data_IF_542396837835
#
_entry.id   IF_542396837835
#
_cell.length_a   1.000
_cell.length_b   1.000
_cell.length_c   1.000
_cell.angle_alpha   90.00
_cell.angle_beta   90.00
_cell.angle_gamma   90.00
#
_symmetry.space_group_name_H-M   'P 1'
#
loop_
_entity.id
_entity.type
_entity.pdbx_description
1 polymer ?
#
# COMPACT_ATOMS: atom_id res chain seq x y z
N UNK A 1 7.63 18.86 -48.17
CA UNK A 1 7.76 17.37 -48.29
C UNK A 1 7.13 17.05 -46.42
N UNK A 2 5.84 17.31 -47.01
CA UNK A 2 4.90 17.22 -45.03
C UNK A 2 3.87 16.16 -45.37
N UNK A 3 3.77 15.04 -46.31
CA UNK A 3 1.94 14.55 -46.55
C UNK A 3 2.19 13.01 -46.65
N UNK A 4 3.15 12.41 -45.48
CA UNK A 4 2.99 10.62 -45.35
C UNK A 4 3.20 10.67 -44.02
N UNK A 5 2.37 10.58 -43.52
CA UNK A 5 1.59 10.92 -41.55
C UNK A 5 0.28 10.46 -41.70
N UNK A 6 -0.25 10.45 -42.82
CA UNK A 6 -1.59 10.21 -43.23
C UNK A 6 -1.51 8.71 -43.30
N UNK A 7 -0.88 7.74 -42.41
CA UNK A 7 -1.59 6.39 -42.01
C UNK A 7 -2.89 6.72 -41.15
N UNK A 8 -3.70 6.93 -41.84
CA UNK A 8 -5.22 7.28 -41.12
C UNK A 8 -5.88 6.09 -40.12
N UNK A 9 -5.07 6.44 -38.53
CA UNK A 9 -4.82 5.33 -37.49
C UNK A 9 -5.92 5.59 -37.04
N UNK A 10 -6.75 4.03 -37.53
CA UNK A 10 -7.85 3.20 -37.38
C UNK A 10 -8.13 2.81 -35.69
N UNK A 11 -7.79 4.26 -34.89
CA UNK A 11 -7.87 4.46 -33.54
C UNK A 11 -8.87 4.73 -33.17
N UNK A 12 -9.71 4.38 -31.40
CA UNK A 12 -10.83 4.60 -31.13
C UNK A 12 -10.89 5.99 -30.89
N UNK A 13 -11.76 6.95 -31.22
CA UNK A 13 -11.58 8.10 -30.65
C UNK A 13 -12.13 8.59 -29.45
N UNK A 14 -12.85 7.40 -28.70
CA UNK A 14 -12.89 7.73 -27.12
C UNK A 14 -11.97 6.98 -26.47
N UNK A 15 -11.05 6.44 -27.23
CA UNK A 15 -9.96 5.66 -25.86
C UNK A 15 -8.95 6.75 -25.66
N UNK A 16 -8.63 6.92 -23.86
CA UNK A 16 -8.19 8.03 -24.09
C UNK A 16 -7.06 7.49 -22.38
N UNK A 17 -5.51 7.59 -21.82
CA UNK A 17 -5.49 7.65 -20.37
C UNK A 17 -6.09 8.35 -19.58
N UNK A 18 -5.96 7.84 -18.55
CA UNK A 18 -6.45 8.63 -17.16
C UNK A 18 -5.40 9.72 -17.12
N UNK A 19 -4.31 10.28 -17.93
CA UNK A 19 -3.65 11.45 -16.98
C UNK A 19 -3.89 12.36 -18.59
N UNK A 20 -4.05 11.95 -19.87
CA UNK A 20 -4.80 12.22 -20.95
C UNK A 20 -5.19 11.73 -21.99
N UNK A 21 -6.71 12.53 -22.32
CA UNK A 21 -7.66 11.85 -22.83
C UNK A 21 -7.30 12.11 -24.17
N UNK A 22 -6.29 12.97 -24.87
CA UNK A 22 -5.87 13.19 -26.39
C UNK A 22 -4.68 11.73 -26.69
N UNK A 23 -3.85 11.62 -25.89
CA UNK A 23 -2.67 10.36 -26.22
C UNK A 23 -3.31 9.95 -26.44
N UNK A 24 -2.73 9.14 -28.01
CA UNK A 24 -3.24 7.64 -28.61
C UNK A 24 -2.48 6.96 -28.53
N UNK A 25 -2.17 5.52 -28.22
CA UNK A 25 -1.19 4.64 -27.99
C UNK A 25 -0.95 3.24 -29.10
N UNK A 26 -0.60 2.55 -29.54
CA UNK A 26 -0.31 1.17 -29.82
C UNK A 26 -0.25 0.10 -28.95
N UNK A 27 -0.18 0.42 -27.59
CA UNK A 27 -0.24 -1.00 -26.59
C UNK A 27 -1.38 -0.84 -25.81
N UNK A 28 -1.60 -1.98 -25.22
CA UNK A 28 -3.34 -1.65 -24.40
C UNK A 28 -2.40 -1.91 -23.01
N UNK A 29 -3.12 -0.49 -22.09
CA UNK A 29 -2.65 -1.02 -21.03
C UNK A 29 -3.71 -0.22 -19.94
N UNK A 30 -3.24 -0.58 -18.14
CA UNK A 30 -4.39 -0.53 -17.37
C UNK A 30 -4.67 0.83 -17.37
N UNK A 31 -4.03 1.38 -17.63
CA UNK A 31 -4.54 3.09 -17.72
C UNK A 31 -5.36 3.14 -18.58
N UNK A 32 -5.54 3.11 -19.89
CA UNK A 32 -6.46 3.39 -20.83
C UNK A 32 -7.96 3.44 -19.65
N UNK A 33 -8.80 4.45 -20.47
CA UNK A 33 -10.23 4.74 -19.77
C UNK A 33 -10.88 5.01 -21.25
N UNK A 34 -12.51 4.87 -21.26
CA UNK A 34 -13.05 5.09 -22.25
C UNK A 34 -13.53 6.53 -21.83
N UNK A 35 -13.46 7.37 -22.89
CA UNK A 35 -14.56 8.47 -22.27
C UNK A 35 -15.87 8.48 -23.47
N UNK A 36 -16.65 8.05 -23.79
CA UNK A 36 -17.67 7.69 -24.49
C UNK A 36 -18.96 8.36 -23.52
N UNK A 37 -18.74 8.01 -22.04
CA UNK A 37 -19.52 8.57 -21.75
C UNK A 37 -18.88 9.93 -20.66
N UNK A 38 -19.85 10.44 -19.98
CA UNK A 38 -19.71 11.39 -18.36
C UNK A 38 -18.47 11.17 -17.69
N UNK A 39 -18.37 9.70 -17.18
CA UNK A 39 -17.07 9.60 -16.41
C UNK A 39 -16.55 8.34 -17.44
N UNK A 40 -15.24 8.60 -16.66
CA UNK A 40 -13.85 8.03 -17.52
C UNK A 40 -13.75 6.05 -17.49
N UNK A 41 -14.64 5.73 -17.69
CA UNK A 41 -14.70 3.72 -17.63
C UNK A 41 -13.61 3.13 -17.82
N UNK A 42 -13.04 2.13 -17.34
CA UNK A 42 -12.27 1.37 -17.55
C UNK A 42 -12.06 0.19 -17.90
N UNK A 43 -11.53 0.05 -19.20
CA UNK A 43 -11.38 -0.83 -20.11
C UNK A 43 -10.79 -2.19 -19.76
N UNK A 44 -11.28 -3.57 -20.07
CA UNK A 44 -10.56 -4.86 -19.85
C UNK A 44 -9.42 -4.88 -20.73
N UNK A 45 -8.08 -5.20 -20.83
CA UNK A 45 -6.73 -5.17 -21.57
C UNK A 45 -7.02 -6.38 -22.90
N UNK A 46 -8.17 -7.05 -22.45
CA UNK A 46 -8.60 -7.87 -23.68
C UNK A 46 -9.46 -7.22 -25.10
N UNK A 47 -10.43 -6.18 -24.65
CA UNK A 47 -11.29 -5.49 -25.24
C UNK A 47 -10.21 -4.30 -25.69
N UNK A 48 -9.44 -3.83 -25.03
CA UNK A 48 -8.39 -3.10 -25.47
C UNK A 48 -7.73 -3.20 -27.22
N UNK A 49 -7.09 -4.74 -26.74
CA UNK A 49 -6.32 -5.29 -27.96
C UNK A 49 -7.07 -5.54 -28.89
N UNK A 50 -8.31 -5.76 -28.53
CA UNK A 50 -9.15 -6.79 -29.67
C UNK A 50 -9.93 -5.89 -30.63
N UNK A 51 -10.68 -4.36 -29.67
CA UNK A 51 -11.45 -3.28 -30.30
C UNK A 51 -10.91 -2.24 -30.35
N UNK A 52 -10.67 -1.55 -29.30
CA UNK A 52 -10.35 0.09 -29.39
C UNK A 52 -8.99 0.45 -29.69
N UNK A 53 -7.91 -0.77 -30.01
CA UNK A 53 -6.29 -0.08 -30.95
C UNK A 53 -6.52 -1.02 -32.18
N UNK A 54 -7.45 -1.50 -32.22
CA UNK A 54 -7.34 -2.02 -33.94
C UNK A 54 -9.02 -1.57 -34.71
N UNK A 55 -8.30 -2.14 -35.66
CA UNK A 55 -9.79 -1.36 -37.21
C UNK A 55 -11.23 -1.59 -36.32
N UNK A 56 -11.22 -2.67 -35.54
CA UNK A 56 -12.77 -3.40 -35.30
C UNK A 56 -13.30 -2.22 -34.28
N UNK A 57 -12.59 -1.16 -33.76
CA UNK A 57 -13.21 -0.20 -33.34
C UNK A 57 -14.99 0.04 -33.25
N UNK A 58 -15.23 -0.16 -34.37
CA UNK A 58 -16.34 0.31 -35.21
C UNK A 58 -17.54 -0.42 -34.48
N UNK A 59 -16.88 -2.01 -34.05
CA UNK A 59 -17.60 -2.89 -34.15
C UNK A 59 -17.64 -3.19 -32.40
N UNK A 60 -17.17 -2.28 -32.01
CA UNK A 60 -17.15 -2.33 -30.07
C UNK A 60 -18.21 -2.08 -29.45
N UNK A 61 -18.80 -3.59 -28.92
CA UNK A 61 -20.08 -2.93 -28.40
C UNK A 61 -20.27 -1.91 -27.37
N UNK A 62 -19.24 -1.48 -26.49
CA UNK A 62 -19.06 -0.02 -25.99
C UNK A 62 -19.25 0.94 -26.42
N UNK A 63 -19.12 0.57 -28.29
CA UNK A 63 -19.10 2.17 -28.93
C UNK A 63 -20.90 1.91 -29.92
N UNK A 64 -21.26 0.87 -30.10
CA UNK A 64 -22.38 0.21 -30.87
C UNK A 64 -24.02 0.53 -30.11
N UNK A 65 -23.81 0.41 -28.82
CA UNK A 65 -24.85 -0.05 -27.36
C UNK A 65 -24.85 1.61 -26.34
N UNK A 66 -25.10 2.43 -27.27
CA UNK A 66 -25.69 3.32 -25.99
C UNK A 66 -25.61 2.58 -24.09
N UNK A 67 -26.83 1.67 -24.12
CA UNK A 67 -27.25 1.11 -22.81
C UNK A 67 -26.11 -0.07 -22.65
N UNK A 68 -24.97 -0.59 -23.10
CA UNK A 68 -24.31 -1.34 -22.14
C UNK A 68 -23.56 -0.85 -21.27
N UNK A 69 -24.23 -2.42 -20.07
CA UNK A 69 -23.77 -1.41 -18.91
C UNK A 69 -22.21 -0.95 -18.45
N UNK A 70 -21.78 -0.34 -17.61
CA UNK A 70 -20.43 -0.27 -17.62
C UNK A 70 -19.85 -1.01 -17.01
N UNK A 71 -18.63 -1.70 -17.69
CA UNK A 71 -18.24 -3.11 -17.10
C UNK A 71 -18.50 -3.00 -15.41
N UNK A 72 -19.31 -3.82 -14.77
CA UNK A 72 -18.76 -3.48 -13.08
C UNK A 72 -17.94 -3.31 -12.31
N UNK A 73 -17.95 -2.22 -12.03
CA UNK A 73 -16.53 -2.15 -12.04
C UNK A 73 -15.78 -3.46 -11.02
N UNK A 74 -14.79 -4.00 -11.37
CA UNK A 74 -14.64 -5.63 -10.74
C UNK A 74 -13.84 -4.96 -9.57
N UNK A 75 -14.99 -5.24 -8.32
CA UNK A 75 -14.97 -4.26 -7.25
C UNK A 75 -13.59 -5.03 -6.88
N UNK A 76 -12.34 -3.89 -6.80
CA UNK A 76 -11.34 -3.77 -6.89
C UNK A 76 -10.81 -4.48 -5.41
N UNK A 77 -10.87 -5.92 -5.34
CA UNK A 77 -10.53 -6.00 -3.79
C UNK A 77 -9.49 -5.60 -3.74
N UNK A 78 -9.53 -4.50 -2.94
CA UNK A 78 -8.36 -3.56 -1.93
C UNK A 78 -8.72 -4.69 -0.88
N UNK A 79 -8.45 -5.96 -0.95
CA UNK A 79 -7.78 -6.89 -0.42
C UNK A 79 -6.26 -6.32 -1.10
N UNK A 80 -5.60 -5.60 -1.68
CA UNK A 80 -4.33 -5.14 -0.96
C UNK A 80 -4.33 -5.17 0.73
N UNK A 81 -4.59 -6.45 0.95
CA UNK A 81 -3.64 -6.71 2.31
C UNK A 81 -2.20 -6.57 2.08
N UNK A 82 -2.05 -5.12 2.57
CA UNK A 82 -0.79 -4.84 2.55
C UNK A 82 -0.17 -6.17 3.60
N UNK A 83 0.69 -6.87 2.94
CA UNK A 83 1.52 -7.79 3.83
C UNK A 83 2.69 -7.10 4.81
N UNK A 84 2.04 -6.02 5.43
CA UNK A 84 3.25 -5.48 6.43
C UNK A 84 4.44 -6.58 7.21
N UNK A 85 5.09 -7.05 6.39
CA UNK A 85 6.14 -7.83 7.23
C UNK A 85 6.84 -6.89 8.31
N UNK A 86 6.20 -6.73 9.10
CA UNK A 86 6.56 -6.01 10.29
C UNK A 86 7.94 -7.95 10.67
N UNK A 87 9.19 -7.10 11.22
CA UNK A 87 10.44 -8.14 11.31
C UNK A 87 10.54 -9.28 10.49
N UNK A 88 10.06 -9.09 8.90
CA UNK A 88 10.52 -10.23 8.08
C UNK A 88 9.14 -11.23 8.27
N UNK A 89 8.21 -11.20 9.77
CA UNK A 89 7.26 -12.17 9.47
C UNK A 89 6.04 -11.93 9.26
N UNK A 90 4.93 -13.15 8.66
CA UNK A 90 3.41 -12.52 8.75
C UNK A 90 2.93 -11.87 9.71
N UNK A 91 2.25 -10.64 9.64
CA UNK A 91 1.62 -10.02 10.63
C UNK A 91 0.42 -10.94 11.53
N UNK A 92 -0.36 -12.37 10.92
CA UNK A 92 -0.88 -13.21 11.48
C UNK A 92 0.04 -13.35 12.91
N UNK A 93 1.15 -14.14 12.12
CA UNK A 93 1.85 -15.23 13.31
C UNK A 93 2.27 -14.11 14.17
N UNK A 94 2.92 -12.93 13.99
CA UNK A 94 3.30 -12.04 15.39
C UNK A 94 2.19 -11.68 15.89
N UNK A 95 1.46 -11.39 15.66
CA UNK A 95 0.23 -11.34 16.68
C UNK A 95 -0.22 -12.25 17.29
N UNK A 96 -0.72 -13.60 17.08
CA UNK A 96 -0.16 -14.99 17.69
C UNK A 96 0.24 -15.06 18.91
N UNK A 97 1.67 -14.41 18.47
CA UNK A 97 2.66 -14.91 19.67
C UNK A 97 2.78 -13.92 20.66
N UNK A 98 2.72 -11.94 20.05
CA UNK A 98 3.17 -10.82 20.98
C UNK A 98 1.50 -10.60 21.70
N UNK A 99 0.45 -11.40 21.75
CA UNK A 99 -0.76 -11.40 22.26
C UNK A 99 -0.48 -11.79 23.69
N UNK A 100 -0.13 -13.17 23.44
CA UNK A 100 -0.22 -13.92 24.63
C UNK A 100 1.06 -13.55 26.00
N UNK A 101 2.58 -13.45 25.11
CA UNK A 101 3.39 -12.76 25.68
C UNK A 101 3.02 -11.49 26.43
N UNK A 102 2.27 -10.73 25.85
CA UNK A 102 2.41 -9.20 26.15
C UNK A 102 1.05 -9.38 27.60
N UNK A 103 0.07 -10.40 27.41
CA UNK A 103 -0.77 -10.89 28.69
C UNK A 103 -0.05 -11.30 29.86
N UNK A 104 0.89 -12.31 29.07
CA UNK A 104 1.62 -13.25 30.17
C UNK A 104 2.52 -12.19 31.52
N UNK A 105 3.05 -10.70 30.65
CA UNK A 105 3.91 -9.64 30.89
C UNK A 105 2.78 -9.04 31.88
N UNK A 106 1.74 -8.70 31.69
CA UNK A 106 0.58 -7.68 32.38
C UNK A 106 -0.11 -8.16 33.55
N UNK A 107 -0.11 -9.99 33.21
CA UNK A 107 -0.05 -10.82 34.36
C UNK A 107 0.84 -10.77 35.69
N UNK A 108 2.36 -11.09 35.16
CA UNK A 108 3.02 -11.27 36.08
C UNK A 108 3.49 -9.45 36.69
N UNK A 109 2.85 -8.35 36.09
CA UNK A 109 3.31 -6.94 36.84
C UNK A 109 1.99 -6.87 37.47
N UNK A 110 0.12 -7.55 37.15
CA UNK A 110 -0.24 -6.81 38.41
C UNK A 110 -0.14 -7.96 39.80
N UNK A 111 0.36 -9.39 39.16
CA UNK A 111 0.38 -10.16 40.13
C UNK A 111 2.11 -9.87 41.67
N UNK A 112 3.14 -8.85 40.80
CA UNK A 112 4.10 -8.58 41.85
C UNK A 112 3.54 -7.06 42.16
N UNK A 113 2.67 -6.28 41.89
CA UNK A 113 1.38 -5.32 42.32
C UNK A 113 1.19 -5.63 43.76
N UNK A 114 0.00 -7.14 43.47
CA UNK A 114 -0.62 -7.54 44.80
C UNK A 114 0.30 -7.87 45.44
N UNK A 115 1.28 -8.88 45.78
CA UNK A 115 2.39 -8.93 46.36
C UNK A 115 3.36 -7.78 47.30
N UNK A 116 2.88 -7.33 46.61
CA UNK A 116 3.79 -5.95 47.11
C UNK A 116 2.85 -5.24 48.46
N UNK A 117 1.37 -5.16 48.10
CA UNK A 117 0.59 -5.09 48.51
C UNK A 117 -0.11 -5.41 49.70
N UNK A 118 0.49 -6.66 49.49
CA UNK A 118 0.25 -7.38 51.24
C UNK A 118 1.56 -7.64 52.06
N UNK A 119 2.89 -7.26 51.15
CA UNK A 119 3.49 -7.60 52.06
C UNK A 119 4.10 -6.02 52.44
N UNK A 120 3.17 -5.00 52.10
CA UNK A 120 3.81 -3.61 52.76
C UNK A 120 3.36 -4.07 54.28
N UNK A 121 4.40 -3.20 55.14
CA UNK A 121 4.10 -3.21 56.47
C UNK A 121 3.01 -2.25 57.00
N UNK A 122 2.17 -2.93 57.91
CA UNK A 122 1.23 -2.19 58.22
C UNK A 122 1.92 -1.00 58.87
N UNK A 123 1.15 0.16 58.59
CA UNK A 123 1.59 1.64 58.94
C UNK A 123 1.40 1.65 60.78
N UNK A 124 2.45 1.51 61.39
CA UNK A 124 2.47 1.40 62.66
C UNK A 124 1.84 2.71 62.80
N UNK A 125 0.96 2.56 64.65
CA UNK A 125 0.16 3.82 64.22
C UNK A 125 1.04 5.08 64.86
N UNK A 126 1.72 5.66 64.55
CA UNK A 126 2.17 7.00 64.45
C UNK A 126 1.45 7.28 65.97
N UNK A 127 2.41 6.87 67.03
CA UNK A 127 2.03 7.24 68.59
C UNK A 127 2.24 8.52 68.52
N UNK A 128 1.40 9.75 68.43
CA UNK A 128 1.22 10.96 68.76
C UNK A 128 2.37 11.25 69.71
N UNK A 129 3.74 11.92 69.11
CA UNK A 129 4.50 12.46 69.72
C UNK A 129 4.28 13.74 70.57
N UNK A 130 3.99 14.36 71.77
CA UNK A 130 3.42 15.70 71.86
C UNK A 130 4.99 16.95 71.06
N UNK A 131 4.24 17.33 70.39
CA UNK A 131 4.95 18.76 70.06
C UNK A 131 5.15 19.42 70.77
N UNK A 132 6.79 19.50 71.49
CA UNK A 132 7.41 19.70 72.46
C UNK A 132 7.45 21.62 71.44
N UNK A 133 7.42 22.77 71.88
CA UNK A 133 7.37 23.74 71.06
C UNK A 133 9.11 24.65 71.66
N UNK A 134 9.90 24.89 70.77
CA UNK A 134 10.68 25.32 70.96
C UNK A 134 12.64 24.68 70.67
N UNK A 135 12.43 24.48 69.53
CA UNK A 135 13.65 24.36 68.97
C UNK A 135 13.92 25.11 67.44
N UNK A 136 15.24 26.39 67.71
CA UNK A 136 15.78 27.52 66.65
C UNK A 136 16.17 26.46 65.94
N UNK A 137 15.07 26.41 64.42
CA UNK A 137 15.48 25.88 62.81
C UNK A 137 16.78 26.55 62.31
N UNK A 138 17.98 25.52 62.18
CA UNK A 138 18.90 26.52 61.24
C UNK A 138 18.29 26.36 59.70
N UNK A 139 18.19 27.75 59.16
CA UNK A 139 18.02 28.08 58.08
C UNK A 139 19.22 27.61 57.63
N UNK A 140 19.08 26.46 56.61
CA UNK A 140 20.37 26.45 55.38
C UNK A 140 19.97 26.92 54.30
N UNK A 141 20.78 27.82 53.82
CA UNK A 141 20.75 29.16 52.89
C UNK A 141 21.17 27.95 51.66
N UNK A 142 20.66 27.74 50.58
CA UNK A 142 21.05 27.25 49.50
C UNK A 142 21.77 27.78 48.49
N UNK A 143 23.00 28.04 48.23
CA UNK A 143 23.59 28.63 47.59
C UNK A 143 23.18 28.19 46.42
N UNK A 144 23.01 29.00 45.62
CA UNK A 144 22.86 28.51 43.76
C UNK A 144 23.97 28.45 43.69
N UNK A 145 24.57 27.42 42.66
CA UNK A 145 25.49 27.35 41.63
C UNK A 145 25.19 27.55 40.19
N UNK A 146 25.86 28.69 39.19
CA UNK A 146 25.38 28.72 38.19
C UNK A 146 25.81 27.17 37.52
N UNK A 147 24.35 27.14 36.67
CA UNK A 147 24.09 26.17 35.49
C UNK A 147 25.73 25.83 34.39
N UNK A 148 26.30 24.89 33.76
CA UNK A 148 27.14 25.42 32.77
C UNK A 148 26.20 25.34 31.64
N UNK A 149 26.42 26.01 30.92
CA UNK A 149 25.68 26.53 29.32
C UNK A 149 26.45 25.24 28.83
N UNK A 150 25.33 24.39 28.07
CA UNK A 150 25.60 23.17 26.73
C UNK A 150 25.66 24.31 25.64
N UNK A 151 26.26 24.21 25.11
CA UNK A 151 26.39 25.10 23.64
C UNK A 151 26.13 23.96 22.64
N UNK A 152 25.22 23.85 21.74
CA UNK A 152 24.93 22.89 20.41
C UNK A 152 26.04 22.52 19.51
N UNK A 153 26.70 22.04 19.39
CA UNK A 153 27.46 21.91 18.27
C UNK A 153 26.68 21.36 16.90
N UNK A 154 26.88 21.98 16.02
CA UNK A 154 26.55 22.29 14.68
C UNK A 154 26.11 21.07 14.10
N UNK A 155 25.07 20.31 13.62
CA UNK A 155 25.29 19.04 12.61
C UNK A 155 25.76 19.65 11.04
N UNK A 156 26.59 18.77 10.83
CA UNK A 156 26.91 18.55 9.76
C UNK A 156 26.56 17.78 8.54
N UNK A 157 25.86 18.98 7.93
CA UNK A 157 25.21 18.15 6.39
C UNK A 157 25.67 17.31 5.57
N UNK A 158 26.25 16.18 5.15
CA UNK A 158 27.06 15.70 4.22
C UNK A 158 26.00 16.19 2.45
N UNK A 159 26.34 16.81 1.79
CA UNK A 159 26.07 17.17 0.82
C UNK A 159 26.58 15.99 -0.30
N UNK A 160 25.50 15.04 -0.49
CA UNK A 160 25.93 13.84 -1.61
C UNK A 160 25.14 14.30 -2.90
N UNK A 161 26.14 14.85 -4.06
CA UNK A 161 26.65 15.02 -4.98
C UNK A 161 25.24 13.57 -5.65
N UNK A 162 24.33 15.15 -6.77
CA UNK A 162 23.53 14.28 -7.94
C UNK A 162 24.97 13.61 -8.78
N UNK A 163 24.65 11.86 -8.39
CA UNK A 163 25.21 10.85 -9.38
C UNK A 163 24.07 11.03 -11.11
N UNK A 164 24.29 12.24 -12.12
CA UNK A 164 23.85 11.30 -13.18
C UNK A 164 24.10 9.86 -13.87
N UNK A 165 23.38 9.08 -13.67
CA UNK A 165 23.09 7.83 -14.25
C UNK A 165 22.78 7.52 -15.88
N UNK A 166 23.27 7.79 -16.17
CA UNK A 166 23.21 7.79 -17.64
C UNK A 166 22.49 6.61 -18.14
N UNK A 167 21.25 6.85 -19.08
CA UNK A 167 20.47 5.89 -19.54
C UNK A 167 21.44 4.81 -20.32
N UNK A 168 21.23 3.77 -20.24
CA UNK A 168 21.53 2.53 -21.28
C UNK A 168 20.27 1.52 -21.41
N UNK A 169 19.79 2.00 -22.71
CA UNK A 169 18.52 1.26 -22.89
C UNK A 169 18.77 -0.13 -23.45
N UNK A 170 18.73 -1.45 -22.96
CA UNK A 170 19.48 -2.57 -23.59
C UNK A 170 18.27 -2.48 -24.83
N UNK A 171 18.53 -3.22 -26.25
CA UNK A 171 17.68 -3.48 -27.12
C UNK A 171 17.44 -4.97 -26.57
N UNK A 172 16.16 -5.27 -26.82
CA UNK A 172 15.54 -6.65 -27.17
C UNK A 172 16.05 -7.41 -28.16
N UNK A 173 16.67 -8.15 -28.46
CA UNK A 173 16.96 -9.17 -29.62
C UNK A 173 15.62 -9.77 -29.99
N UNK A 174 15.10 -9.24 -30.66
CA UNK A 174 13.46 -10.07 -31.20
C UNK A 174 14.40 -11.65 -31.83
N UNK A 175 14.02 -12.37 -31.25
CA UNK A 175 14.35 -13.65 -32.01
C UNK A 175 13.01 -14.29 -32.12
N UNK A 176 12.65 -14.27 -33.16
CA UNK A 176 11.19 -14.84 -33.41
C UNK A 176 11.52 -16.67 -33.77
N UNK A 177 10.60 -16.91 -32.87
CA UNK A 177 10.39 -18.64 -33.30
C UNK A 177 8.92 -18.92 -34.00
N UNK A 178 9.40 -19.00 -35.20
CA UNK A 178 8.22 -19.62 -36.19
C UNK A 178 7.74 -20.97 -35.14
N UNK A 179 7.13 -20.97 -34.50
CA UNK A 179 6.16 -22.17 -34.03
C UNK A 179 4.66 -22.53 -34.69
N UNK A 180 4.54 -23.79 -35.10
CA UNK A 180 3.82 -24.03 -36.14
C UNK A 180 2.22 -24.05 -34.92
N UNK A 181 1.15 -24.22 -35.76
CA UNK A 181 -0.32 -24.11 -34.83
C UNK A 181 -0.28 -25.90 -34.89
N UNK A 182 -0.54 -26.62 -33.89
CA UNK A 182 -1.21 -27.98 -33.53
C UNK A 182 -2.25 -27.67 -32.76
N UNK A 183 -3.27 -28.10 -33.76
CA UNK A 183 -5.10 -28.53 -33.18
C UNK A 183 -4.72 -29.41 -32.46
N UNK A 184 -5.16 -29.27 -31.05
CA UNK A 184 -6.05 -30.46 -30.41
C UNK A 184 -7.18 -29.98 -29.83
N UNK A 185 -7.91 -30.21 -30.41
CA UNK A 185 -9.14 -30.43 -29.76
C UNK A 185 -9.90 -31.52 -28.95
N UNK A 186 -9.75 -31.20 -27.63
CA UNK A 186 -10.68 -32.01 -26.60
C UNK A 186 -11.49 -31.44 -26.27
N UNK A 187 -12.41 -32.49 -27.08
CA UNK A 187 -13.99 -32.35 -26.07
C UNK A 187 -13.88 -32.98 -24.90
N UNK A 188 -14.94 -32.47 -24.17
CA UNK A 188 -15.48 -32.70 -22.50
C UNK A 188 -16.59 -32.73 -22.76
N UNK A 189 -16.65 -34.43 -22.41
CA UNK A 189 -18.56 -34.87 -22.53
C UNK A 189 -18.96 -33.82 -20.90
N UNK A 190 -20.33 -34.00 -21.24
CA UNK A 190 -21.53 -33.62 -20.64
C UNK A 190 -21.62 -34.43 -19.34
N UNK A 191 -21.71 -34.05 -17.92
CA UNK A 191 -21.88 -35.17 -16.82
C UNK A 191 -23.52 -34.72 -16.54
N UNK A 192 -24.23 -35.61 -16.84
CA UNK A 192 -25.76 -35.23 -16.89
C UNK A 192 -25.90 -35.87 -14.87
N UNK A 193 -26.29 -35.09 -14.39
CA UNK A 193 -26.93 -35.53 -12.78
C UNK A 193 -28.22 -35.49 -12.89
N UNK A 194 -29.08 -36.72 -12.68
CA UNK A 194 -30.61 -36.75 -12.77
C UNK A 194 -29.98 -37.26 -10.77
N UNK A 195 -31.60 -36.63 -10.59
CA UNK A 195 -31.91 -36.45 -8.76
C UNK A 195 -33.33 -37.26 -8.77
N UNK A 196 -33.03 -38.08 -7.76
CA UNK A 196 -34.35 -38.85 -7.16
C UNK A 196 -34.80 -38.43 -5.91
#
# INVERSE_FOLDING_TARGET
>A
MSDLSGAERIDCPYLGKVDDRHAVYSQATRRHRCYRWEQALPIRRQDQEQYCLSPLHVTCPRLTDPNALPVPEVRRRTAHRSSARILGMPVPRFLSYAVPMLLLFIAAVVASYVLVQHMAPTPLPIAFIPTLPGTPRPTHTATATPFPTWTPVGASVPSATLGASETATPVPVFVSPLATPTETATRRPTATRATA
#
